data_IF_631632471096
#
_entry.id   IF_631632471096
#
_cell.length_a   1.000
_cell.length_b   1.000
_cell.length_c   1.000
_cell.angle_alpha   90.00
_cell.angle_beta   90.00
_cell.angle_gamma   90.00
#
_symmetry.space_group_name_H-M   'P 1'
#
loop_
_entity.id
_entity.type
_entity.pdbx_description
1 polymer ?
#
# COMPACT_ATOMS: atom_id res chain seq x y z
N UNK A 1 -8.27 16.82 -14.60
CA UNK A 1 -8.62 15.71 -16.03
C UNK A 1 -9.86 15.44 -15.30
N UNK A 2 -11.11 14.95 -16.77
CA UNK A 2 -12.18 14.63 -17.08
C UNK A 2 -12.38 13.41 -16.17
N UNK A 3 -13.12 13.43 -15.20
CA UNK A 3 -13.76 11.73 -14.96
C UNK A 3 -14.81 11.11 -15.71
N UNK A 4 -14.92 10.15 -15.61
CA UNK A 4 -16.36 9.37 -16.42
C UNK A 4 -16.90 8.42 -15.36
N UNK A 5 -18.28 8.03 -16.10
CA UNK A 5 -18.88 7.68 -15.02
C UNK A 5 -19.91 6.37 -15.77
N UNK A 6 -19.79 4.99 -15.78
CA UNK A 6 -20.63 3.97 -16.61
C UNK A 6 -22.16 4.29 -15.80
N UNK A 7 -22.79 4.23 -16.63
CA UNK A 7 -24.52 4.15 -16.49
C UNK A 7 -24.95 3.11 -15.53
N UNK A 8 -25.64 2.96 -14.60
CA UNK A 8 -25.91 2.04 -13.49
C UNK A 8 -26.39 0.31 -14.01
N UNK A 9 -26.66 0.78 -15.14
CA UNK A 9 -27.25 -0.85 -15.78
C UNK A 9 -26.12 -1.38 -16.69
N UNK A 10 -25.05 -0.14 -17.15
CA UNK A 10 -23.65 -0.57 -17.61
C UNK A 10 -22.55 -1.15 -16.66
N UNK A 11 -22.37 -0.27 -15.85
CA UNK A 11 -21.66 -1.02 -14.79
C UNK A 11 -21.79 -1.91 -13.93
N UNK A 12 -22.77 -2.43 -13.83
CA UNK A 12 -23.51 -4.00 -13.39
C UNK A 12 -23.03 -4.94 -14.48
N UNK A 13 -23.18 -4.63 -15.36
CA UNK A 13 -22.90 -5.83 -16.91
C UNK A 13 -21.29 -5.88 -16.71
N UNK A 14 -20.39 -4.86 -16.60
CA UNK A 14 -19.59 -4.85 -16.40
C UNK A 14 -18.67 -5.27 -15.13
N UNK A 15 -19.34 -4.86 -13.88
CA UNK A 15 -19.12 -5.65 -12.50
C UNK A 15 -19.08 -7.08 -12.81
N UNK A 16 -20.13 -7.57 -12.99
CA UNK A 16 -20.69 -9.16 -13.32
C UNK A 16 -19.47 -10.04 -14.29
N UNK A 17 -19.30 -9.68 -15.82
CA UNK A 17 -18.07 -9.57 -16.19
C UNK A 17 -16.40 -9.84 -15.63
N UNK A 18 -16.56 -8.70 -14.97
CA UNK A 18 -15.21 -8.98 -13.96
C UNK A 18 -15.13 -9.68 -12.97
N UNK A 19 -16.21 -10.42 -12.38
CA UNK A 19 -16.37 -11.01 -11.69
C UNK A 19 -16.35 -12.52 -12.26
N UNK A 20 -16.97 -13.10 -13.38
CA UNK A 20 -16.63 -13.96 -14.04
C UNK A 20 -15.35 -14.09 -14.53
N UNK A 21 -14.67 -13.18 -14.77
CA UNK A 21 -13.25 -12.73 -14.92
C UNK A 21 -12.08 -13.55 -14.18
N UNK A 22 -12.54 -12.66 -12.89
CA UNK A 22 -11.77 -13.29 -11.85
C UNK A 22 -12.06 -14.64 -11.17
N UNK A 23 -13.75 -14.96 -11.29
CA UNK A 23 -13.61 -16.84 -11.09
C UNK A 23 -12.62 -17.72 -11.67
N UNK A 24 -12.80 -17.37 -13.37
CA UNK A 24 -12.43 -18.53 -14.21
C UNK A 24 -10.35 -18.22 -14.02
N UNK A 25 -10.34 -17.08 -13.38
CA UNK A 25 -8.64 -16.87 -13.64
C UNK A 25 -7.72 -17.68 -13.11
N UNK A 26 -6.92 -18.47 -13.74
CA UNK A 26 -5.72 -19.08 -12.76
C UNK A 26 -4.71 -18.40 -12.24
N UNK A 27 -4.80 -17.40 -12.63
CA UNK A 27 -3.37 -16.14 -12.12
C UNK A 27 -3.55 -14.69 -12.12
N UNK A 28 -4.67 -14.62 -10.99
CA UNK A 28 -4.98 -13.27 -10.71
C UNK A 28 -3.62 -12.23 -10.51
N UNK A 29 -3.17 -11.31 -11.21
CA UNK A 29 -2.74 -10.73 -10.52
C UNK A 29 -3.04 -8.89 -10.28
N UNK A 30 -3.00 -8.52 -9.47
CA UNK A 30 -3.99 -6.91 -9.37
C UNK A 30 -2.99 -5.69 -9.08
N UNK A 31 -2.89 -5.01 -9.59
CA UNK A 31 -2.23 -3.78 -10.39
C UNK A 31 -2.70 -2.58 -9.57
N UNK A 32 -2.44 -2.04 -8.54
CA UNK A 32 -3.09 -0.57 -8.04
C UNK A 32 -2.02 0.39 -7.59
N UNK A 33 -2.59 1.45 -8.13
CA UNK A 33 -2.45 2.82 -7.95
C UNK A 33 -3.24 3.83 -6.69
N UNK A 34 -3.03 5.14 -6.44
CA UNK A 34 -3.60 5.91 -5.72
C UNK A 34 -5.19 6.00 -5.57
N UNK A 35 -5.56 6.00 -6.29
CA UNK A 35 -7.19 5.88 -6.95
C UNK A 35 -7.81 5.10 -5.44
N UNK A 36 -6.82 4.03 -5.30
CA UNK A 36 -7.91 2.93 -3.89
C UNK A 36 -7.77 3.30 -2.88
N UNK A 37 -7.05 4.41 -2.54
CA UNK A 37 -6.59 5.03 -0.96
C UNK A 37 -7.12 6.56 -1.09
N UNK A 38 -7.96 6.94 -2.12
CA UNK A 38 -8.81 8.28 -2.01
C UNK A 38 -9.86 8.07 -0.94
N UNK A 39 -10.60 6.79 -0.73
CA UNK A 39 -11.51 6.94 0.22
C UNK A 39 -11.05 6.84 1.61
N UNK A 40 -9.67 6.56 1.89
CA UNK A 40 -8.96 6.57 2.91
C UNK A 40 -8.38 7.66 3.79
N UNK A 41 -9.11 8.71 3.16
CA UNK A 41 -8.73 10.35 2.85
C UNK A 41 -7.00 11.04 2.47
N UNK A 42 -6.24 9.65 1.49
CA UNK A 42 -5.28 9.98 1.46
C UNK A 42 -5.43 10.65 -0.41
N UNK A 43 -4.85 11.80 -0.57
CA UNK A 43 -5.12 12.17 -2.05
C UNK A 43 -4.84 11.84 -2.98
N UNK A 44 -5.12 11.56 -4.28
CA UNK A 44 -4.63 11.06 -5.44
C UNK A 44 -3.10 11.75 -6.00
N UNK A 45 -2.60 11.66 -7.38
CA UNK A 45 -1.80 12.09 -7.61
C UNK A 45 -2.06 13.34 -8.48
N UNK A 46 -3.22 12.49 -9.45
CA UNK A 46 -3.61 13.32 -11.07
C UNK A 46 -5.29 13.39 -11.15
N UNK A 47 -5.48 13.17 -10.41
CA UNK A 47 -7.09 13.51 -10.17
C UNK A 47 -7.51 14.84 -10.32
N UNK A 48 -9.22 15.40 -10.56
CA UNK A 48 -9.26 16.71 -10.48
C UNK A 48 -8.33 16.99 -9.15
N UNK A 49 -8.30 17.02 -7.93
CA UNK A 49 -7.81 17.32 -6.66
C UNK A 49 -6.77 16.58 -6.21
N UNK A 50 -5.57 16.35 -7.00
CA UNK A 50 -4.77 15.53 -6.98
C UNK A 50 -3.66 16.17 -7.03
N UNK A 51 -2.11 16.07 -6.11
CA UNK A 51 -1.31 16.62 -5.28
C UNK A 51 -0.41 17.43 -7.04
N UNK A 52 -0.69 16.66 -8.36
CA UNK A 52 0.59 17.20 -9.22
C UNK A 52 -0.58 18.11 -10.19
N UNK A 53 -1.48 17.66 -10.16
CA UNK A 53 -2.70 18.56 -10.52
C UNK A 53 -2.58 19.64 -9.96
N UNK A 54 -3.27 19.98 -8.85
CA UNK A 54 -3.32 21.68 -7.57
C UNK A 54 -1.99 22.13 -8.00
N UNK A 55 -0.70 21.61 -7.89
CA UNK A 55 0.51 21.93 -7.75
C UNK A 55 0.49 23.32 -9.53
N UNK A 56 0.24 22.32 -10.35
CA UNK A 56 -0.21 22.58 -11.41
C UNK A 56 -0.67 24.04 -12.03
N UNK A 57 -1.77 24.10 -11.19
CA UNK A 57 -2.77 24.82 -11.41
C UNK A 57 -2.87 26.48 -10.49
N UNK A 58 -1.14 26.19 -9.69
CA UNK A 58 -1.07 27.30 -8.95
C UNK A 58 -1.78 27.03 -7.69
N UNK A 59 -2.42 26.02 -7.37
CA UNK A 59 -3.65 25.69 -6.18
C UNK A 59 -3.05 25.12 -5.04
N UNK A 60 -3.35 25.88 -3.67
CA UNK A 60 -3.10 25.15 -2.48
C UNK A 60 -3.09 23.59 -2.52
N UNK A 61 -2.16 23.00 -2.42
CA UNK A 61 -1.87 21.34 -2.01
C UNK A 61 -2.80 20.86 -1.05
N UNK A 62 -3.92 19.89 -1.55
CA UNK A 62 -5.67 19.25 -1.15
C UNK A 62 -4.21 18.89 0.88
N UNK A 63 -4.79 19.15 1.77
CA UNK A 63 -4.82 19.04 3.25
C UNK A 63 -5.24 17.34 3.23
N UNK A 64 -4.45 16.84 4.05
CA UNK A 64 -4.85 15.51 4.10
C UNK A 64 -5.66 15.60 5.46
N UNK A 65 -6.84 14.51 5.12
CA UNK A 65 -7.45 14.53 6.24
C UNK A 65 -7.28 14.31 7.81
N UNK A 66 -6.49 13.87 7.49
CA UNK A 66 -5.94 13.31 8.59
C UNK A 66 -4.42 12.43 8.74
N UNK A 67 -3.46 12.74 9.73
CA UNK A 67 -2.42 11.63 9.59
C UNK A 67 -2.04 10.87 9.09
N UNK A 68 -1.34 10.17 8.41
CA UNK A 68 -0.68 8.79 7.31
C UNK A 68 -1.08 8.10 8.10
N UNK A 69 -0.18 7.75 9.13
CA UNK A 69 -0.21 6.92 10.13
C UNK A 69 -2.09 6.64 10.60
N UNK A 70 -2.53 7.33 10.79
CA UNK A 70 -4.20 6.84 11.27
C UNK A 70 -4.83 6.59 9.77
N UNK A 71 -4.46 6.56 8.67
CA UNK A 71 -4.77 6.17 7.32
C UNK A 71 -5.64 4.86 7.71
N UNK A 72 -6.66 4.36 7.43
CA UNK A 72 -7.25 3.12 7.57
C UNK A 72 -7.80 2.28 6.19
N UNK A 73 -6.94 1.02 5.47
CA UNK A 73 -7.03 0.60 4.59
C UNK A 73 -8.91 0.39 4.02
N UNK A 74 -8.59 0.82 2.71
CA UNK A 74 -10.54 0.98 2.11
C UNK A 74 -10.51 -0.47 2.33
N UNK A 75 -12.07 -0.10 1.56
CA UNK A 75 -12.63 -1.77 1.20
C UNK A 75 -12.30 -2.68 0.34
N UNK A 76 -11.63 -1.56 -0.81
CA UNK A 76 -11.05 -2.44 -1.89
C UNK A 76 -9.43 -3.14 -1.18
N UNK A 77 -8.64 -2.74 -0.26
CA UNK A 77 -7.70 -3.03 0.26
C UNK A 77 -8.47 -4.56 1.21
N UNK A 78 -8.82 -4.51 2.03
CA UNK A 78 -9.26 -5.81 2.71
C UNK A 78 -10.49 -6.51 1.91
N UNK A 79 -10.80 -6.50 0.36
CA UNK A 79 -11.11 -7.15 -0.77
C UNK A 79 -10.05 -7.83 -1.36
N UNK A 80 -9.10 -7.40 -1.46
CA UNK A 80 -7.80 -8.06 -1.50
C UNK A 80 -7.15 -9.06 -1.10
N UNK A 81 -7.36 -8.19 0.34
CA UNK A 81 -6.91 -9.95 1.60
C UNK A 81 -7.78 -11.04 1.57
N UNK A 82 -9.32 -10.94 1.15
CA UNK A 82 -10.71 -11.60 1.19
C UNK A 82 -9.91 -12.26 -0.17
N UNK A 83 -9.60 -12.08 -1.18
CA UNK A 83 -9.28 -12.66 -2.46
C UNK A 83 -8.30 -13.49 -2.59
N UNK A 84 -6.90 -12.64 -1.78
CA UNK A 84 -5.69 -13.55 -1.76
C UNK A 84 -5.96 -14.91 -0.81
N UNK A 85 -6.80 -14.75 0.59
CA UNK A 85 -6.88 -15.91 1.21
C UNK A 85 -7.93 -16.93 0.43
N UNK A 86 -9.47 -16.36 -0.07
CA UNK A 86 -9.58 -17.67 -0.56
C UNK A 86 -9.02 -18.06 -2.20
N UNK A 87 -7.61 -17.75 -2.55
CA UNK A 87 -6.86 -18.59 -3.67
C UNK A 87 -6.97 -17.61 -5.15
N UNK A 88 -8.13 -16.49 -5.24
CA UNK A 88 -8.43 -16.03 -5.95
C UNK A 88 -6.96 -15.36 -6.57
N UNK A 89 -6.25 -14.31 -5.87
CA UNK A 89 -5.26 -13.35 -5.72
C UNK A 89 -4.16 -13.95 -5.69
N UNK A 90 -3.35 -13.93 -6.65
CA UNK A 90 -1.72 -14.71 -6.63
C UNK A 90 -0.71 -13.66 -6.32
N UNK A 91 -1.10 -12.50 -7.21
CA UNK A 91 0.00 -11.66 -6.86
C UNK A 91 -0.36 -9.92 -6.61
N UNK A 92 0.05 -9.14 -5.51
CA UNK A 92 -0.04 -7.84 -5.77
C UNK A 92 1.03 -6.80 -5.84
N UNK A 93 0.47 -5.91 -6.95
CA UNK A 93 1.42 -4.81 -7.49
C UNK A 93 1.30 -3.80 -7.20
N UNK A 94 1.91 -3.08 -6.13
CA UNK A 94 1.54 -1.05 -6.26
C UNK A 94 2.74 -0.22 -6.20
N UNK A 95 1.53 0.87 -6.78
CA UNK A 95 2.50 1.90 -6.69
C UNK A 95 2.36 3.32 -5.91
N UNK A 96 1.68 2.55 -4.32
CA UNK A 96 1.60 3.33 -3.17
C UNK A 96 3.02 3.57 -2.77
N UNK A 97 2.86 4.74 -1.93
CA UNK A 97 3.37 4.16 -0.89
C UNK A 97 3.31 4.58 0.80
N UNK A 98 1.67 4.13 0.58
CA UNK A 98 1.00 4.30 2.23
C UNK A 98 1.07 3.38 2.90
N UNK A 99 1.68 2.67 2.32
CA UNK A 99 1.85 0.94 3.53
C UNK A 99 0.64 0.18 3.69
N UNK A 100 -1.14 0.51 3.07
CA UNK A 100 -2.03 -0.02 3.25
C UNK A 100 -2.29 -1.46 2.90
N UNK A 101 -1.18 -2.02 2.29
CA UNK A 101 -1.76 -3.23 1.54
C UNK A 101 -0.85 -4.34 2.98
N UNK A 102 -0.09 -3.62 2.93
CA UNK A 102 0.96 -4.61 4.39
C UNK A 102 0.02 -4.53 5.47
N UNK A 103 -0.53 -3.39 6.44
CA UNK A 103 -0.66 -2.82 7.34
C UNK A 103 -2.54 -3.77 6.93
N UNK A 104 -3.14 -4.00 5.94
CA UNK A 104 -4.39 -4.49 5.60
C UNK A 104 -4.13 -6.26 5.93
N UNK A 105 -3.11 -6.68 6.30
CA UNK A 105 -2.73 -7.91 5.99
C UNK A 105 -2.44 -8.82 4.60
N UNK A 106 -1.86 -8.32 3.74
CA UNK A 106 -1.50 -8.77 2.18
C UNK A 106 -0.10 -9.11 2.79
N UNK A 107 0.16 -10.66 2.47
CA UNK A 107 1.79 -10.92 2.56
C UNK A 107 2.76 -10.58 1.87
N UNK A 108 3.45 -10.38 2.78
CA UNK A 108 4.56 -9.67 1.88
C UNK A 108 5.30 -10.29 0.69
N UNK A 109 5.50 -11.97 0.70
CA UNK A 109 5.85 -12.39 -0.73
C UNK A 109 5.01 -12.67 -1.33
N UNK A 110 3.92 -12.13 -1.26
CA UNK A 110 2.74 -11.93 -2.67
C UNK A 110 2.82 -10.53 -2.94
N UNK A 111 3.24 -9.32 -2.29
CA UNK A 111 3.50 -8.02 -2.73
C UNK A 111 4.74 -7.39 -3.22
N UNK A 112 4.75 -6.66 -4.12
CA UNK A 112 5.80 -5.89 -5.09
C UNK A 112 5.28 -4.02 -4.65
N UNK A 113 6.01 -3.62 -4.10
CA UNK A 113 6.20 -1.92 -3.48
C UNK A 113 6.84 -1.17 -4.10
N UNK A 114 6.31 -0.86 -5.67
CA UNK A 114 7.46 -0.62 -6.47
C UNK A 114 7.88 1.05 -6.33
N UNK A 115 7.16 1.98 -5.41
CA UNK A 115 7.57 3.00 -5.44
C UNK A 115 8.59 3.24 -3.74
N UNK A 116 8.32 1.66 -2.86
CA UNK A 116 8.39 2.18 -2.10
C UNK A 116 7.20 2.04 -0.75
N UNK A 117 7.54 2.33 0.52
CA UNK A 117 6.62 2.13 1.54
C UNK A 117 7.50 3.87 2.63
N UNK A 118 6.54 4.37 2.82
CA UNK A 118 6.52 5.32 3.70
C UNK A 118 7.10 4.93 5.53
N UNK A 119 6.60 3.81 5.32
CA UNK A 119 6.28 2.99 6.97
C UNK A 119 7.52 1.83 7.08
N UNK A 120 8.39 1.90 6.09
CA UNK A 120 9.19 1.10 5.65
C UNK A 120 10.73 1.45 5.52
N UNK A 121 11.73 1.08 6.60
CA UNK A 121 12.91 1.15 6.24
C UNK A 121 13.92 0.29 6.19
N UNK A 122 15.19 0.19 5.31
CA UNK A 122 15.90 -1.12 4.90
C UNK A 122 17.50 -1.04 5.18
N UNK A 123 17.62 -1.61 5.30
CA UNK A 123 19.03 -2.12 5.59
C UNK A 123 20.51 -1.98 4.69
N UNK A 124 20.76 -1.34 4.13
CA UNK A 124 21.60 -1.29 2.69
C UNK A 124 23.09 -2.26 2.66
N UNK A 125 23.21 -2.81 3.68
CA UNK A 125 24.52 -3.83 4.27
C UNK A 125 24.13 -5.30 3.98
N UNK A 126 23.00 -5.52 4.92
CA UNK A 126 22.02 -6.87 4.84
C UNK A 126 20.99 -6.74 4.26
N UNK A 127 20.35 -6.12 3.77
CA UNK A 127 18.96 -6.21 3.06
C UNK A 127 18.18 -6.32 4.17
N UNK A 128 17.39 -6.39 5.42
CA UNK A 128 17.09 -6.51 6.13
C UNK A 128 15.87 -5.35 5.99
N UNK A 129 14.44 -5.78 5.95
CA UNK A 129 13.62 -4.35 6.22
C UNK A 129 13.21 -4.32 7.67
N UNK A 130 12.29 -3.38 8.03
CA UNK A 130 12.35 -3.21 9.03
C UNK A 130 10.75 -2.48 9.06
N UNK A 131 9.67 -2.47 9.00
CA UNK A 131 8.36 -2.24 9.06
C UNK A 131 8.19 -1.50 10.26
N UNK A 132 7.63 -0.16 10.14
CA UNK A 132 7.03 0.66 11.73
C UNK A 132 5.82 1.17 11.79
N UNK A 133 4.90 1.33 12.90
CA UNK A 133 3.74 1.77 13.27
C UNK A 133 3.98 3.72 12.72
N UNK A 134 4.88 3.82 12.22
CA UNK A 134 4.85 5.64 12.23
C UNK A 134 5.86 5.95 10.96
N UNK A 135 5.33 6.79 10.32
CA UNK A 135 6.31 7.25 9.10
C UNK A 135 7.69 7.51 9.44
N UNK A 136 8.35 7.17 7.91
CA UNK A 136 9.99 7.21 8.39
C UNK A 136 9.89 8.74 7.28
N UNK A 137 10.65 9.41 8.01
CA UNK A 137 10.73 11.30 7.31
C UNK A 137 11.17 11.91 6.24
N UNK A 138 12.25 10.67 5.95
CA UNK A 138 13.09 10.80 4.60
C UNK A 138 12.17 10.44 3.08
N UNK A 139 12.72 11.09 2.05
CA UNK A 139 12.11 10.64 1.15
C UNK A 139 13.44 10.45 0.14
N UNK A 140 13.64 9.44 -0.45
CA UNK A 140 14.75 9.37 -1.57
C UNK A 140 15.85 8.46 -1.23
N UNK A 141 15.87 7.18 -0.80
CA UNK A 141 16.98 6.23 -0.06
C UNK A 141 17.57 6.69 0.76
N UNK A 142 17.30 7.85 1.58
CA UNK A 142 18.06 9.12 2.37
C UNK A 142 18.44 7.79 3.50
N UNK A 143 19.49 8.50 4.43
CA UNK A 143 19.76 7.84 5.34
C UNK A 143 18.59 8.15 6.87
N UNK A 144 18.01 6.99 7.50
CA UNK A 144 17.07 7.39 8.84
C UNK A 144 18.06 7.71 9.49
N UNK A 145 17.53 8.39 11.10
CA UNK A 145 18.09 8.15 12.41
C UNK A 145 18.70 6.75 12.97
N UNK A 146 17.58 5.61 12.59
CA UNK A 146 18.12 4.27 13.04
C UNK A 146 19.25 4.04 11.99
N UNK A 147 19.63 2.30 13.56
CA UNK A 147 20.43 1.05 12.81
C UNK A 147 20.20 -0.03 12.94
N UNK A 148 20.68 -0.93 11.74
CA UNK A 148 20.21 -2.43 11.44
C UNK A 148 20.39 -2.96 12.88
N UNK A 149 19.24 -3.50 13.41
CA UNK A 149 19.28 -4.96 15.02
C UNK A 149 19.92 -5.45 14.57
N UNK A 150 19.98 -6.30 13.48
CA UNK A 150 21.33 -7.46 13.39
C UNK A 150 22.07 -7.68 13.86
N UNK A 151 22.71 -8.43 14.41
CA UNK A 151 24.18 -8.63 15.16
C UNK A 151 24.86 -9.05 14.06
N UNK A 152 25.82 -8.02 14.31
CA UNK A 152 27.53 -8.15 13.19
C UNK A 152 26.97 -6.86 12.17
N UNK A 153 25.57 -6.22 12.16
CA UNK A 153 25.17 -5.29 10.65
C UNK A 153 25.80 -4.05 11.21
N UNK A 154 24.80 -3.41 12.17
CA UNK A 154 24.87 -1.86 12.86
C UNK A 154 24.78 -0.70 11.95
N UNK A 155 24.66 -1.21 10.39
CA UNK A 155 24.98 -0.25 9.24
C UNK A 155 23.36 0.78 9.27
N UNK A 156 23.19 2.16 9.25
CA UNK A 156 22.26 3.40 9.32
C UNK A 156 21.40 2.69 7.97
N UNK A 157 20.05 3.05 8.59
CA UNK A 157 18.95 2.30 7.90
C UNK A 157 18.69 3.48 7.10
N UNK A 158 18.14 3.48 5.89
CA UNK A 158 17.90 4.43 4.34
C UNK A 158 15.97 3.92 4.67
N UNK A 159 15.68 4.90 3.98
CA UNK A 159 13.91 4.80 3.60
C UNK A 159 14.19 4.23 2.35
N UNK A 160 12.70 3.38 1.97
CA UNK A 160 12.27 3.25 0.63
C UNK A 160 11.30 3.77 -0.45
N UNK A 161 11.60 4.68 -0.11
CA UNK A 161 10.76 5.51 -0.99
C UNK A 161 11.57 6.19 -1.94
N UNK A 162 11.25 6.01 -3.80
CA UNK A 162 11.78 6.53 -4.54
C UNK A 162 11.70 8.34 -4.57
N UNK A 163 12.83 8.82 -4.82
CA UNK A 163 12.64 9.71 -5.49
C UNK A 163 12.71 9.57 -7.20
N UNK A 164 12.16 11.06 -7.69
CA UNK A 164 12.23 10.85 -9.48
C UNK A 164 13.26 10.46 -10.50
N UNK A 165 14.53 10.54 -9.92
CA UNK A 165 15.82 9.58 -10.57
C UNK A 165 15.91 8.81 -10.32
N UNK A 166 15.32 7.76 -9.03
CA UNK A 166 15.85 6.32 -8.59
C UNK A 166 15.04 5.24 -9.09
N UNK A 167 15.78 4.71 -9.91
CA UNK A 167 15.47 3.10 -10.38
C UNK A 167 14.72 2.85 -9.73
N UNK A 168 13.53 1.79 -9.68
CA UNK A 168 12.42 0.65 -9.56
C UNK A 168 13.66 -0.42 -8.80
N UNK A 169 13.06 -0.49 -7.67
CA UNK A 169 14.32 -1.81 -7.05
C UNK A 169 13.97 -2.77 -8.05
N UNK A 170 14.93 -3.77 -8.14
CA UNK A 170 14.90 -4.86 -9.19
C UNK A 170 14.27 -6.25 -7.96
N UNK A 171 13.87 -6.33 -6.86
CA UNK A 171 13.73 -7.30 -5.77
C UNK A 171 11.91 -7.01 -5.64
N UNK A 172 11.63 -6.13 -6.26
CA UNK A 172 9.84 -5.60 -5.84
C UNK A 172 9.71 -5.73 -7.72
N UNK A 173 10.83 -5.83 -8.92
CA UNK A 173 9.97 -5.75 -10.42
C UNK A 173 10.55 -6.76 -10.82
N UNK A 174 11.00 -7.63 -10.19
CA UNK A 174 11.78 -8.64 -11.20
C UNK A 174 10.85 -9.76 -11.02
N UNK A 175 9.67 -10.31 -9.49
CA UNK A 175 8.47 -10.72 -9.19
C UNK A 175 7.30 -9.87 -9.88
N UNK A 176 7.18 -8.65 -9.77
CA UNK A 176 6.29 -8.26 -10.56
C UNK A 176 5.92 -8.79 -12.00
N UNK A 177 7.32 -8.42 -12.80
CA UNK A 177 7.31 -8.45 -14.01
C UNK A 177 6.78 -10.18 -14.46
N UNK A 178 8.01 -11.43 -13.76
CA UNK A 178 7.82 -12.94 -12.98
C UNK A 178 5.93 -12.76 -13.17
N UNK A 179 5.01 -12.23 -12.46
CA UNK A 179 3.71 -12.83 -12.18
C UNK A 179 2.74 -12.16 -12.97
N UNK A 180 2.96 -10.73 -13.63
CA UNK A 180 2.14 -10.31 -15.19
C UNK A 180 2.80 -11.27 -16.55
N UNK A 181 3.89 -12.14 -16.45
CA UNK A 181 4.17 -12.38 -17.59
C UNK A 181 3.40 -14.06 -17.31
N UNK A 182 2.60 -14.39 -16.10
CA UNK A 182 2.15 -15.59 -15.87
C UNK A 182 0.30 -15.27 -16.00
N UNK A 183 0.16 -14.42 -15.80
CA UNK A 183 -1.24 -13.81 -15.33
C UNK A 183 -1.72 -14.14 -16.45
N UNK A 184 -3.56 -14.90 -16.53
CA UNK A 184 -4.61 -14.59 -17.59
C UNK A 184 -5.42 -13.38 -17.27
N UNK A 185 -5.09 -13.08 -16.33
CA UNK A 185 -5.67 -11.92 -15.84
C UNK A 185 -4.66 -10.56 -15.42
N UNK A 186 -4.84 -9.71 -15.80
CA UNK A 186 -3.97 -8.43 -14.59
C UNK A 186 -5.37 -7.65 -14.50
N UNK A 187 -5.91 -6.96 -13.29
CA UNK A 187 -6.58 -6.12 -12.71
C UNK A 187 -6.26 -4.68 -12.11
N UNK A 188 -6.28 -4.28 -13.25
CA UNK A 188 -5.49 -2.33 -12.83
C UNK A 188 -6.99 -1.39 -12.04
N UNK A 189 -6.16 -1.44 -10.48
CA UNK A 189 -6.98 -0.58 -9.85
C UNK A 189 -6.84 0.87 -9.80
N UNK A 190 -7.24 1.84 -9.61
CA UNK A 190 -7.22 3.43 -9.56
C UNK A 190 -5.94 3.93 -9.86
N UNK A 191 -5.09 3.50 -10.40
CA UNK A 191 -4.16 3.86 -11.18
C UNK A 191 -4.26 4.38 -12.77
N UNK A 192 -3.59 5.53 -13.02
CA UNK A 192 -3.84 6.74 -14.43
C UNK A 192 -2.74 5.39 -15.09
N UNK A 193 -2.01 4.35 -15.31
CA UNK A 193 -0.82 3.66 -16.21
C UNK A 193 -0.05 4.77 -16.52
N UNK A 194 0.43 5.72 -15.95
CA UNK A 194 1.27 6.90 -17.00
C UNK A 194 2.96 6.75 -16.00
N UNK A 195 3.29 6.51 -14.97
CA UNK A 195 4.50 6.45 -14.71
C UNK A 195 5.35 4.74 -15.00
N UNK A 196 6.70 5.14 -16.28
CA UNK A 196 7.25 4.37 -16.31
C UNK A 196 8.38 3.90 -15.74
N UNK A 197 8.90 2.58 -15.33
CA UNK A 197 8.54 1.84 -16.31
C UNK A 197 7.38 0.90 -15.65
N UNK A 198 6.80 1.18 -14.64
CA UNK A 198 5.86 0.31 -13.78
C UNK A 198 4.43 0.30 -14.57
N UNK A 199 4.48 1.05 -15.34
CA UNK A 199 2.91 1.39 -16.11
C UNK A 199 2.81 0.40 -17.48
N UNK A 200 3.82 -0.34 -17.51
CA UNK A 200 3.65 -0.95 -18.58
C UNK A 200 4.32 -2.56 -17.99
N UNK A 201 3.72 -3.33 -16.66
CA UNK A 201 4.10 -4.29 -16.26
C UNK A 201 2.66 -5.03 -16.31
N UNK A 202 1.58 -4.23 -16.89
CA UNK A 202 -0.06 -5.18 -16.81
C UNK A 202 0.27 -5.76 -18.73
N UNK A 203 1.04 -4.95 -18.99
CA UNK A 203 0.87 -5.36 -20.92
C UNK A 203 1.75 -6.22 -20.96
N UNK A 204 2.72 -7.11 -19.95
CA UNK A 204 3.10 -8.50 -20.17
C UNK A 204 2.59 -9.55 -20.19
N UNK A 205 1.05 -9.77 -19.97
CA UNK A 205 0.31 -10.83 -19.69
C UNK A 205 -0.51 -10.70 -21.24
N UNK A 206 -0.08 -9.85 -21.94
CA UNK A 206 -0.54 -9.86 -23.52
C UNK A 206 0.17 -10.65 -24.59
N UNK A 207 1.46 -10.96 -24.10
CA UNK A 207 2.13 -11.70 -24.69
C UNK A 207 1.83 -13.47 -24.59
N UNK A 208 1.34 -13.66 -22.88
CA UNK A 208 0.81 -15.00 -22.61
C UNK A 208 -0.62 -15.47 -23.45
N UNK A 209 -1.26 -14.07 -23.68
CA UNK A 209 -3.22 -14.18 -24.19
C UNK A 209 -3.63 -14.19 -22.92
N UNK A 210 -3.24 -13.27 -21.81
CA UNK A 210 -3.55 -12.61 -20.50
C UNK A 210 -4.59 -11.43 -20.81
N UNK A 211 -5.37 -11.13 -20.01
CA UNK A 211 -6.43 -10.26 -20.55
C UNK A 211 -6.25 -8.88 -19.36
N UNK A 212 -6.11 -7.70 -19.99
CA UNK A 212 -6.12 -6.81 -18.61
C UNK A 212 -7.56 -6.19 -18.14
N UNK A 213 -7.55 -5.73 -17.06
CA UNK A 213 -8.73 -4.89 -17.26
C UNK A 213 -8.61 -3.74 -16.44
N UNK A 214 -9.28 -2.72 -16.67
CA UNK A 214 -8.72 -1.47 -16.20
C UNK A 214 -10.04 -1.39 -15.54
N UNK A 215 -10.43 -0.47 -13.92
CA UNK A 215 -11.22 -0.16 -13.31
C UNK A 215 -10.58 1.04 -13.01
N UNK A 216 -10.72 2.56 -13.55
CA UNK A 216 -10.52 3.70 -13.00
C UNK A 216 -11.83 4.90 -13.50
N UNK A 217 -11.92 6.09 -12.81
CA UNK A 217 -12.15 7.07 -13.29
C UNK A 217 -11.45 7.71 -14.46
N UNK A 218 -10.88 8.21 -14.69
CA UNK A 218 -10.05 8.72 -15.44
C UNK A 218 -9.53 7.81 -16.66
N UNK A 219 -9.39 8.31 -17.96
CA UNK A 219 -8.42 7.47 -19.24
C UNK A 219 -7.47 7.28 -18.99
N UNK A 220 -6.57 6.00 -19.13
CA UNK A 220 -5.59 5.85 -18.96
C UNK A 220 -4.67 5.74 -20.39
N UNK A 221 -3.93 6.09 -20.53
CA UNK A 221 -2.69 5.63 -21.93
C UNK A 221 -3.01 3.92 -22.21
N UNK A 222 -3.71 3.13 -21.24
CA UNK A 222 -3.15 1.49 -21.99
C UNK A 222 -4.92 1.09 -22.39
N UNK A 223 -6.19 2.25 -22.54
CA UNK A 223 -7.37 1.86 -22.74
C UNK A 223 -7.82 0.89 -23.44
N UNK A 224 -6.59 1.72 -24.49
CA UNK A 224 -7.02 0.58 -26.09
C UNK A 224 -6.81 -1.37 -26.18
N UNK A 225 -5.99 -0.86 -24.77
CA UNK A 225 -5.47 -2.45 -24.71
C UNK A 225 -6.12 -3.12 -23.54
N UNK A 226 -6.88 -2.65 -23.04
CA UNK A 226 -7.82 -3.49 -21.97
C UNK A 226 -8.93 -4.34 -22.76
N UNK A 227 -9.15 -5.28 -22.27
CA UNK A 227 -10.28 -6.83 -22.35
C UNK A 227 -11.69 -6.03 -21.85
N UNK A 228 -11.50 -5.05 -20.72
CA UNK A 228 -12.85 -4.57 -19.97
C UNK A 228 -12.29 -3.73 -19.38
N UNK A 229 -12.94 -2.47 -19.41
CA UNK A 229 -12.84 -0.78 -18.88
C UNK A 229 -13.73 -0.87 -18.00
N UNK A 230 -14.13 -0.32 -16.66
CA UNK A 230 -15.09 0.18 -16.16
C UNK A 230 -14.59 1.40 -15.34
N UNK A 231 -15.17 2.70 -15.77
CA UNK A 231 -15.30 3.92 -15.25
C UNK A 231 -16.08 4.03 -13.58
N UNK A 232 -15.74 3.37 -13.15
CA UNK A 232 -16.33 3.72 -11.82
C UNK A 232 -15.44 4.01 -10.66
N UNK A 233 -16.08 3.89 -9.45
CA UNK A 233 -15.31 4.10 -8.10
C UNK A 233 -15.36 2.79 -7.55
N UNK A 234 -13.52 2.37 -7.28
CA UNK A 234 -12.73 0.94 -6.97
C UNK A 234 -13.89 0.43 -6.33
N UNK A 235 -13.78 0.71 -5.06
CA UNK A 235 -14.64 0.81 -3.80
C UNK A 235 -16.34 -0.13 -4.33
N UNK A 236 -17.01 0.65 -5.13
CA UNK A 236 -18.09 0.49 -5.37
C UNK A 236 -18.18 -0.81 -6.59
N UNK A 237 -16.73 -0.51 -7.67
CA UNK A 237 -16.64 -1.99 -8.17
C UNK A 237 -16.63 -3.11 -7.81
N UNK A 238 -15.03 -3.43 -6.68
CA UNK A 238 -14.72 -4.69 -5.80
C UNK A 238 -15.68 -5.29 -5.19
N UNK A 239 -16.64 -4.14 -4.07
CA UNK A 239 -17.83 -4.37 -3.60
C UNK A 239 -18.97 -5.75 -4.88
N UNK A 240 -19.23 -4.97 -5.68
CA UNK A 240 -20.05 -5.30 -6.57
C UNK A 240 -19.40 -7.33 -7.04
N UNK A 241 -18.23 -7.04 -7.22
CA UNK A 241 -17.72 -8.29 -7.47
C UNK A 241 -17.33 -9.34 -6.33
N UNK A 242 -17.22 -8.94 -5.17
CA UNK A 242 -17.11 -9.62 -3.78
C UNK A 242 -18.46 -10.16 -3.74
N UNK A 243 -19.38 -9.63 -3.70
CA UNK A 243 -21.04 -9.65 -3.65
C UNK A 243 -21.46 -11.29 -4.48
N UNK A 244 -20.90 -10.72 -5.99
CA UNK A 244 -21.14 -11.97 -7.17
C UNK A 244 -20.53 -13.17 -6.22
N UNK A 245 -19.16 -13.02 -6.18
CA UNK A 245 -18.44 -14.23 -6.05
C UNK A 245 -18.91 -14.97 -4.47
N UNK A 246 -20.18 -13.91 -3.58
CA UNK A 246 -20.36 -15.05 -2.07
C UNK A 246 -19.21 -14.98 -1.50
N UNK A 247 -18.26 -13.55 -1.75
CA UNK A 247 -17.55 -13.56 -0.61
C UNK A 247 -17.35 -12.40 -0.07
N UNK A 248 -17.16 -12.61 1.90
CA UNK A 248 -17.34 -11.41 2.69
C UNK A 248 -16.04 -10.88 3.15
N UNK A 249 -16.52 -9.56 2.80
CA UNK A 249 -14.67 -8.59 2.77
C UNK A 249 -14.54 -8.33 4.64
N UNK A 250 -13.32 -9.11 5.12
CA UNK A 250 -13.27 -8.57 6.65
C UNK A 250 -12.80 -8.00 7.05
N UNK A 251 -13.24 -7.09 8.61
CA UNK A 251 -13.40 -6.16 9.08
C UNK A 251 -11.31 -5.70 9.12
N UNK A 252 -11.34 -4.62 9.04
CA UNK A 252 -9.41 -4.20 9.35
C UNK A 252 -9.87 -4.21 10.77
N UNK A 253 -8.63 -5.16 11.35
CA UNK A 253 -8.42 -4.78 12.68
C UNK A 253 -7.07 -3.97 12.76
N UNK A 254 -7.02 -3.04 13.42
CA UNK A 254 -5.64 -2.11 13.56
C UNK A 254 -5.23 -2.69 14.95
N UNK A 255 -4.08 -3.29 15.27
CA UNK A 255 -3.00 -3.76 15.62
C UNK A 255 -2.05 -3.27 16.31
N UNK A 256 -1.87 -1.81 17.44
CA UNK A 256 -0.72 -1.48 17.91
C UNK A 256 0.02 -1.94 19.10
N UNK A 257 1.16 -1.80 19.13
CA UNK A 257 2.51 -2.34 20.20
C UNK A 257 3.30 -1.91 20.73
N UNK A 258 2.94 -1.52 22.30
CA UNK A 258 3.93 -0.63 22.92
C UNK A 258 4.03 -1.64 23.81
N UNK A 259 5.60 -1.57 24.60
CA UNK A 259 6.16 -2.34 25.44
C UNK A 259 6.17 -1.08 26.75
N UNK A 260 6.22 -1.67 28.11
CA UNK A 260 6.32 -1.39 29.36
C UNK A 260 7.64 -1.67 30.17
N UNK A 261 8.26 -0.78 30.41
CA UNK A 261 10.05 -1.41 30.79
C UNK A 261 9.72 -1.09 32.48
N UNK A 262 9.81 -1.70 33.44
CA UNK A 262 9.93 -1.61 34.44
C UNK A 262 11.80 -1.92 34.80
N UNK A 263 12.46 -0.36 35.95
CA UNK A 263 13.94 -1.02 36.35
C UNK A 263 13.84 -0.76 37.51
N UNK A 264 14.36 -0.78 38.11
CA UNK A 264 14.46 -0.50 39.81
C UNK A 264 16.55 -0.77 39.73
N UNK A 265 16.45 0.86 40.88
CA UNK A 265 18.24 1.14 41.12
C UNK A 265 18.14 1.39 42.26
N UNK A 266 19.10 1.01 43.08
CA UNK A 266 19.77 1.58 44.28
C UNK A 266 20.07 3.33 44.60
N UNK A 267 19.59 3.87 45.04
CA UNK A 267 20.17 5.39 45.04
C UNK A 267 21.49 4.98 45.72
N UNK A 268 22.66 6.14 44.72
CA UNK A 268 23.42 6.29 45.49
C UNK A 268 24.06 6.26 47.27
N UNK A 269 23.26 6.30 47.80
CA UNK A 269 23.30 6.48 49.13
C UNK A 269 22.31 4.78 49.97
N UNK A 270 22.15 4.35 48.71
CA UNK A 270 21.66 2.83 49.51
C UNK A 270 20.52 2.74 50.10
N UNK A 271 19.97 4.40 50.64
CA UNK A 271 18.60 4.38 51.32
C UNK A 271 17.54 4.29 50.81
N UNK A 272 17.32 3.94 49.43
CA UNK A 272 16.20 4.36 48.68
C UNK A 272 16.13 3.21 47.57
N UNK A 273 14.97 2.38 46.65
CA UNK A 273 15.08 1.92 45.64
C UNK A 273 14.37 3.08 45.16
N UNK A 274 15.23 3.53 43.56
CA UNK A 274 14.40 4.35 42.61
C UNK A 274 13.55 3.29 41.99
N UNK A 275 12.32 3.33 41.78
CA UNK A 275 11.16 2.70 40.37
C UNK A 275 11.31 3.12 39.34
N UNK A 276 11.67 3.41 38.14
CA UNK A 276 11.00 3.83 36.73
C UNK A 276 10.04 3.15 35.81
N UNK A 277 8.97 3.30 35.87
CA UNK A 277 8.56 2.99 34.46
C UNK A 277 8.59 3.61 33.26
N UNK A 278 8.77 2.97 32.29
CA UNK A 278 8.14 3.56 30.97
C UNK A 278 7.69 2.94 30.03
N UNK A 279 7.26 3.52 29.43
CA UNK A 279 5.85 3.05 28.06
C UNK A 279 6.77 3.78 26.99
N UNK A 280 7.37 2.72 25.95
CA UNK A 280 7.95 2.49 24.80
C UNK A 280 7.49 2.08 23.71
N UNK A 281 7.74 2.28 22.32
CA UNK A 281 7.69 1.73 21.01
C UNK A 281 8.42 0.40 21.17
N UNK A 282 7.88 -0.63 20.95
CA UNK A 282 8.27 -1.49 20.65
C UNK A 282 9.38 -1.55 19.15
N UNK A 283 9.63 -0.36 18.69
CA UNK A 283 10.67 -0.40 17.93
C UNK A 283 11.92 0.06 17.80
N UNK A 284 11.67 0.88 19.23
CA UNK A 284 12.84 1.14 20.30
C UNK A 284 12.47 2.56 21.07
N UNK A 285 13.08 2.57 21.79
CA UNK A 285 12.84 3.69 23.25
C UNK A 285 12.90 5.10 22.57
N UNK A 286 13.23 5.48 21.48
CA UNK A 286 13.42 6.82 20.75
C UNK A 286 12.76 6.73 19.54
N UNK A 287 12.17 5.72 19.37
CA UNK A 287 10.35 5.78 18.11
C UNK A 287 9.14 5.93 18.72
N UNK A 288 8.77 6.93 18.37
CA UNK A 288 7.73 7.40 18.41
C UNK A 288 6.49 6.46 18.46
N UNK A 289 5.08 6.81 19.78
CA UNK A 289 4.10 6.29 20.00
C UNK A 289 2.85 7.06 19.28
N UNK A 290 2.20 6.85 18.52
CA UNK A 290 1.91 7.96 17.53
C UNK A 290 0.45 7.69 18.04
N UNK A 291 -0.19 6.58 18.49
CA UNK A 291 -1.80 6.12 18.83
C UNK A 291 -1.62 6.23 20.51
N UNK A 292 -0.32 6.30 21.07
CA UNK A 292 -0.69 7.01 22.83
C UNK A 292 -0.77 8.64 23.23
N UNK A 293 -1.99 8.88 23.28
CA UNK A 293 -2.22 10.50 24.05
C UNK A 293 -1.95 10.59 25.44
N UNK A 294 -2.17 9.83 25.94
CA UNK A 294 -1.64 10.12 27.90
C UNK A 294 -1.34 8.30 28.58
N UNK A 295 -0.51 8.43 29.13
CA UNK A 295 -0.24 7.16 30.59
C UNK A 295 -1.09 7.87 31.32
N UNK A 296 -1.70 6.85 32.15
CA UNK A 296 -2.20 7.29 33.53
C UNK A 296 -1.86 6.02 34.95
N UNK A 297 -1.55 6.53 35.61
CA UNK A 297 -0.61 4.99 36.86
C UNK A 297 -1.08 5.46 37.89
N UNK A 298 -1.84 4.72 38.48
CA UNK A 298 -2.57 4.57 39.21
C UNK A 298 -2.12 3.80 40.46
#
# INVERSE_FOLDING_TARGET
MTEYFDPPLVLQDKIERLAVMIQKSKHLVVFTGAGISTSCGIPDFRGPKGIWTLQREGKALPEAALPFHRATPSMTHMALVELEKAGFLKFLISQNIDGLHLRSGIPREKLSELHGDSFMERCPSCGIEYMRDFEIETIGLKETARRCSKVGCGARLKDTVLDWEDALPPKEMNPAERHCKMADVVLCLGTSLQITPACNLPLRSLKGGGKIVIVNLQKTPKDKKASLLIHGLVDKVIAGVMEFLSLQIPPFIRIDLLQTIFTQASSLDEKYINWSLTVASVHGNRAPLPFIKSVEVS
#
